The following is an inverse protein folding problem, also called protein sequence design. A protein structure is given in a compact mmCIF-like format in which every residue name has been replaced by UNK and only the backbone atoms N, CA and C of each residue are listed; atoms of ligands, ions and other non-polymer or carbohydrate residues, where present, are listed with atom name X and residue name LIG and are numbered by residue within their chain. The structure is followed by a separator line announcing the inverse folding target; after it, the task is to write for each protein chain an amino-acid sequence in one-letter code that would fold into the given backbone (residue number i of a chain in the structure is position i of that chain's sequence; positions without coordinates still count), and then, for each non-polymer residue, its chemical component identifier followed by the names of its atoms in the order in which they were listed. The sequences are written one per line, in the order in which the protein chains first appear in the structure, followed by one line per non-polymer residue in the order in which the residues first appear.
data_IF_705124389177
#
_entry.id   IF_705124389177
#
_cell.length_a   1.000
_cell.length_b   1.000
_cell.length_c   1.000
_cell.angle_alpha   90.00
_cell.angle_beta   90.00
_cell.angle_gamma   90.00
#
_symmetry.space_group_name_H-M   'P 1'
#
loop_
_entity.id
_entity.type
_entity.pdbx_description
1 polymer ?
#
# COMPACT_ATOMS: atom_id res chain seq x y z
N UNK A 1 -65.79 64.14 -37.16
CA UNK A 1 -66.74 63.22 -36.51
C UNK A 1 -65.85 61.75 -37.06
N UNK A 2 -65.31 61.21 -35.99
CA UNK A 2 -65.17 59.78 -35.73
C UNK A 2 -66.13 58.77 -36.69
N UNK A 3 -65.92 57.74 -37.20
CA UNK A 3 -65.49 56.61 -36.15
C UNK A 3 -64.19 55.71 -37.08
N UNK A 4 -63.99 55.13 -36.00
CA UNK A 4 -62.73 54.19 -35.86
C UNK A 4 -62.69 52.47 -36.68
N UNK A 5 -61.69 51.94 -36.83
CA UNK A 5 -61.69 50.89 -37.83
C UNK A 5 -62.23 49.74 -37.28
N UNK A 6 -62.50 48.21 -38.03
CA UNK A 6 -62.71 47.44 -38.04
C UNK A 6 -61.13 46.43 -37.38
N UNK A 7 -61.47 45.50 -36.36
CA UNK A 7 -60.74 45.16 -35.68
C UNK A 7 -61.31 42.98 -36.41
N UNK A 8 -60.70 42.86 -37.34
CA UNK A 8 -60.52 40.73 -37.79
C UNK A 8 -59.86 40.60 -36.44
N UNK A 9 -60.67 39.51 -36.72
CA UNK A 9 -60.57 37.95 -35.34
C UNK A 9 -59.75 37.61 -35.77
N UNK A 10 -58.16 37.26 -35.79
CA UNK A 10 -57.47 36.29 -35.73
C UNK A 10 -57.48 35.35 -34.52
N UNK A 11 -58.50 34.35 -34.50
CA UNK A 11 -58.10 33.64 -33.57
C UNK A 11 -57.37 31.87 -34.38
N UNK A 12 -56.24 32.14 -33.59
CA UNK A 12 -55.39 31.28 -34.08
C UNK A 12 -55.75 29.91 -33.44
N UNK A 13 -56.09 28.85 -34.49
CA UNK A 13 -56.24 27.46 -33.72
C UNK A 13 -54.96 26.99 -33.45
N UNK A 14 -54.82 26.48 -32.19
CA UNK A 14 -53.60 26.01 -31.67
C UNK A 14 -53.99 24.66 -31.72
N UNK A 15 -53.45 23.77 -32.95
CA UNK A 15 -53.60 22.61 -33.20
C UNK A 15 -52.75 21.53 -32.16
N UNK A 16 -53.84 21.02 -31.64
CA UNK A 16 -53.34 19.96 -30.49
C UNK A 16 -52.18 18.65 -31.96
N UNK A 17 -50.79 19.11 -31.57
CA UNK A 17 -50.42 17.52 -32.27
C UNK A 17 -50.49 16.52 -31.27
N UNK A 18 -51.33 15.33 -31.83
CA UNK A 18 -51.63 14.05 -31.46
C UNK A 18 -49.93 13.73 -31.22
N UNK A 19 -49.66 13.52 -29.82
CA UNK A 19 -48.25 12.96 -29.57
C UNK A 19 -48.64 11.22 -29.71
N UNK A 20 -47.66 11.15 -31.19
CA UNK A 20 -47.44 9.53 -31.50
C UNK A 20 -47.01 9.04 -30.52
N UNK A 21 -47.61 7.94 -30.07
CA UNK A 21 -46.66 6.62 -29.46
C UNK A 21 -46.27 6.24 -30.19
N UNK A 22 -44.99 6.46 -30.32
CA UNK A 22 -43.95 5.82 -31.05
C UNK A 22 -43.41 4.82 -30.20
N UNK A 23 -44.03 3.11 -30.91
CA UNK A 23 -43.72 2.29 -29.72
C UNK A 23 -42.11 1.74 -29.92
N UNK A 24 -41.68 2.10 -28.63
CA UNK A 24 -40.03 1.85 -28.33
C UNK A 24 -40.09 0.73 -28.57
N UNK A 25 -39.50 -0.07 -29.88
CA UNK A 25 -39.88 -1.78 -30.12
C UNK A 25 -39.03 -2.10 -29.16
N UNK A 26 -39.59 -3.24 -28.45
CA UNK A 26 -39.46 -4.28 -27.91
C UNK A 26 -37.74 -4.88 -27.44
N UNK A 27 -36.81 -4.18 -28.87
CA UNK A 27 -35.73 -4.74 -29.35
C UNK A 27 -34.80 -3.66 -28.63
N UNK A 28 -35.33 -2.05 -28.58
CA UNK A 28 -35.00 -1.13 -27.79
C UNK A 28 -34.98 -1.81 -26.54
N UNK A 29 -35.81 -1.62 -25.73
CA UNK A 29 -36.12 -2.07 -24.37
C UNK A 29 -35.41 -3.03 -23.85
N UNK A 30 -34.98 -4.07 -25.26
CA UNK A 30 -34.05 -5.20 -24.85
C UNK A 30 -32.82 -4.50 -24.61
N UNK A 31 -31.61 -3.82 -25.86
CA UNK A 31 -30.70 -3.49 -26.17
C UNK A 31 -30.45 -2.08 -24.51
N UNK A 32 -31.46 -1.80 -24.25
CA UNK A 32 -31.18 -1.15 -23.02
C UNK A 32 -31.15 -2.04 -21.72
N UNK A 33 -32.21 -2.66 -21.78
CA UNK A 33 -31.75 -3.52 -20.31
C UNK A 33 -30.04 -4.53 -20.25
N UNK A 34 -30.24 -5.03 -21.55
CA UNK A 34 -28.33 -5.15 -21.76
C UNK A 34 -27.63 -4.41 -21.63
N UNK A 35 -27.75 -2.80 -21.83
CA UNK A 35 -27.02 -2.32 -21.62
C UNK A 35 -26.74 -1.74 -20.20
N UNK A 36 -27.67 -1.72 -19.43
CA UNK A 36 -27.93 -1.19 -18.10
C UNK A 36 -27.45 -2.88 -17.18
N UNK A 37 -27.61 -4.14 -17.77
CA UNK A 37 -27.16 -5.23 -17.00
C UNK A 37 -25.19 -5.01 -17.31
N UNK A 38 -24.92 -5.11 -18.16
CA UNK A 38 -23.65 -4.93 -19.18
C UNK A 38 -22.95 -3.76 -17.99
N UNK A 39 -23.05 -2.75 -17.73
CA UNK A 39 -22.77 -1.15 -16.60
C UNK A 39 -22.82 -1.90 -15.11
N UNK A 40 -23.49 -2.56 -14.81
CA UNK A 40 -23.42 -2.89 -13.47
C UNK A 40 -22.86 -4.24 -13.26
N UNK A 41 -22.54 -4.92 -14.44
CA UNK A 41 -21.47 -5.77 -13.71
C UNK A 41 -20.18 -5.73 -14.07
N UNK A 42 -19.87 -4.77 -14.67
CA UNK A 42 -18.26 -3.59 -15.11
C UNK A 42 -18.48 -3.00 -13.27
N UNK A 43 -19.31 -2.29 -12.97
CA UNK A 43 -19.60 -1.63 -11.76
C UNK A 43 -19.03 -2.71 -10.55
N UNK A 44 -19.33 -4.35 -10.47
CA UNK A 44 -19.55 -5.35 -9.42
C UNK A 44 -17.92 -5.76 -9.34
N UNK A 45 -17.05 -5.43 -10.32
CA UNK A 45 -15.81 -5.56 -10.07
C UNK A 45 -14.45 -4.77 -9.87
N UNK A 46 -14.80 -3.66 -9.22
CA UNK A 46 -14.23 -2.75 -7.87
C UNK A 46 -13.39 -4.14 -6.91
N UNK A 47 -12.25 -4.58 -7.48
CA UNK A 47 -11.06 -4.94 -7.37
C UNK A 47 -10.58 -4.58 -5.85
N UNK A 48 -10.63 -5.12 -4.08
CA UNK A 48 -10.84 -4.26 -3.11
C UNK A 48 -8.95 -3.58 -2.89
N UNK A 49 -8.94 -2.78 -3.52
CA UNK A 49 -7.60 -2.47 -3.33
C UNK A 49 -7.52 -1.82 -1.78
N UNK A 50 -7.01 -2.98 -0.63
CA UNK A 50 -6.43 -2.82 0.39
C UNK A 50 -5.50 -1.39 0.42
N UNK A 51 -6.18 -0.56 1.08
CA UNK A 51 -5.55 0.61 1.25
C UNK A 51 -4.12 0.54 2.47
N UNK A 52 -2.94 1.00 2.42
CA UNK A 52 -1.77 0.82 3.14
C UNK A 52 -2.18 2.46 3.73
N UNK A 53 -2.09 1.84 5.00
CA UNK A 53 -2.34 3.47 6.05
C UNK A 53 -0.99 3.50 6.48
N UNK A 54 -0.19 4.75 5.92
CA UNK A 54 1.02 4.98 6.68
C UNK A 54 0.98 5.47 7.93
N UNK A 55 1.27 4.54 8.92
CA UNK A 55 1.56 5.36 10.54
C UNK A 55 3.44 5.71 10.41
N UNK A 56 3.30 6.75 11.30
CA UNK A 56 4.23 7.43 11.84
C UNK A 56 5.29 6.42 12.19
N UNK A 57 6.61 6.16 11.93
CA UNK A 57 7.47 5.18 12.20
C UNK A 57 7.72 5.81 13.81
N UNK A 58 7.68 5.19 14.66
CA UNK A 58 7.73 5.13 16.35
C UNK A 58 9.44 5.42 16.48
N UNK A 59 10.01 6.44 16.65
CA UNK A 59 11.61 6.27 17.35
C UNK A 59 11.60 5.30 18.31
N UNK A 60 12.76 4.96 18.39
CA UNK A 60 13.59 3.64 19.31
C UNK A 60 15.31 4.79 19.77
N UNK A 61 15.49 4.21 20.88
CA UNK A 61 16.50 4.75 21.33
C UNK A 61 17.91 4.01 20.29
N UNK A 62 18.71 4.41 20.06
CA UNK A 62 19.90 4.12 19.54
C UNK A 62 20.47 2.75 20.22
N UNK A 63 20.83 3.76 21.50
CA UNK A 63 20.98 2.24 22.76
C UNK A 63 20.55 1.21 23.06
N UNK A 64 19.51 0.46 22.49
CA UNK A 64 18.64 -0.48 22.45
C UNK A 64 18.51 -1.04 20.85
N UNK A 65 19.28 -2.30 20.89
CA UNK A 65 18.81 -2.84 19.90
C UNK A 65 17.68 -4.10 20.23
N UNK A 66 17.38 -4.42 21.12
CA UNK A 66 16.42 -5.38 21.65
C UNK A 66 14.85 -4.39 20.94
N UNK A 67 15.09 -2.86 21.51
CA UNK A 67 13.95 -2.40 20.62
C UNK A 67 13.51 -1.64 19.44
N UNK A 68 14.23 -1.69 18.76
CA UNK A 68 14.83 -1.50 17.45
C UNK A 68 14.09 -2.81 16.93
N UNK A 69 15.20 -4.14 17.66
CA UNK A 69 14.69 -5.10 16.49
C UNK A 69 12.83 -5.43 16.86
N UNK A 70 12.37 -4.79 18.17
CA UNK A 70 11.37 -5.31 18.27
C UNK A 70 10.21 -4.15 17.57
N UNK A 71 10.62 -3.38 17.85
CA UNK A 71 9.83 -2.32 16.62
C UNK A 71 9.89 -2.41 15.15
N UNK A 72 10.86 -2.71 14.94
CA UNK A 72 11.11 -2.37 13.07
C UNK A 72 11.13 -4.17 12.30
N UNK A 73 11.99 -4.44 13.13
CA UNK A 73 12.17 -6.26 12.43
C UNK A 73 10.93 -7.22 12.80
N UNK A 74 10.65 -7.34 14.14
CA UNK A 74 9.71 -8.57 14.06
C UNK A 74 8.74 -8.33 13.43
N UNK A 75 8.25 -7.54 12.66
CA UNK A 75 7.28 -7.54 12.03
C UNK A 75 7.38 -8.63 10.72
N UNK A 76 8.18 -8.57 10.58
CA UNK A 76 8.38 -9.55 9.18
C UNK A 76 9.10 -10.68 10.15
N UNK A 77 10.42 -10.22 10.98
CA UNK A 77 10.96 -11.72 11.43
C UNK A 77 10.67 -12.26 12.83
N UNK A 78 9.73 -11.49 13.49
CA UNK A 78 8.72 -12.52 14.13
C UNK A 78 9.26 -11.98 15.62
N UNK A 79 8.72 -12.08 16.95
CA UNK A 79 9.68 -11.81 17.67
C UNK A 79 11.19 -12.87 18.46
N UNK A 80 10.96 -14.07 17.94
CA UNK A 80 11.77 -15.15 17.78
C UNK A 80 12.75 -15.20 17.10
N UNK A 81 12.53 -13.87 16.09
CA UNK A 81 13.78 -13.92 14.67
C UNK A 81 13.59 -15.61 13.71
N UNK A 82 12.63 -16.39 13.95
CA UNK A 82 12.76 -17.32 13.46
C UNK A 82 12.00 -16.83 11.73
N UNK A 83 11.68 -15.80 11.38
CA UNK A 83 10.92 -15.33 9.94
C UNK A 83 9.42 -15.26 10.01
N UNK A 84 9.08 -15.60 11.25
CA UNK A 84 7.43 -15.77 11.24
C UNK A 84 6.26 -14.85 11.89
N UNK A 85 6.85 -13.67 11.31
CA UNK A 85 6.41 -12.60 11.78
C UNK A 85 5.15 -11.75 10.92
N UNK A 86 3.92 -11.26 11.52
CA UNK A 86 2.55 -11.27 11.16
C UNK A 86 2.69 -10.21 9.50
N UNK A 87 3.53 -10.01 8.63
CA UNK A 87 3.49 -9.37 7.75
C UNK A 87 4.06 -10.70 6.62
N UNK A 88 4.67 -11.65 7.42
CA UNK A 88 5.58 -12.56 6.90
C UNK A 88 4.87 -13.40 5.56
N UNK A 89 3.40 -13.36 5.86
CA UNK A 89 2.62 -14.34 4.79
C UNK A 89 2.56 -13.54 3.56
N UNK A 90 2.43 -12.34 3.49
CA UNK A 90 2.58 -11.17 2.58
C UNK A 90 3.77 -10.68 1.76
N UNK A 91 4.64 -11.29 2.54
CA UNK A 91 6.17 -11.13 1.33
C UNK A 91 6.65 -12.27 0.08
N UNK A 92 6.89 -12.02 -0.90
CA UNK A 92 6.87 -12.79 -1.95
C UNK A 92 8.24 -13.63 -1.70
N UNK A 93 9.29 -13.20 -0.94
CA UNK A 93 10.12 -13.65 0.10
C UNK A 93 10.16 -13.77 0.70
N UNK A 94 9.73 -15.39 1.70
CA UNK A 94 9.92 -15.60 3.18
C UNK A 94 11.01 -15.03 3.87
N UNK A 95 10.94 -14.17 5.09
CA UNK A 95 12.07 -13.72 5.59
C UNK A 95 12.68 -14.71 6.00
N UNK A 96 13.85 -14.65 6.38
CA UNK A 96 15.06 -15.82 6.94
C UNK A 96 15.18 -15.99 8.69
N UNK A 97 15.36 -16.62 8.71
CA UNK A 97 15.51 -17.34 10.55
C UNK A 97 16.98 -16.83 10.60
N UNK A 98 16.60 -15.90 11.35
CA UNK A 98 17.87 -14.98 11.72
C UNK A 98 18.78 -15.61 12.89
N UNK A 99 18.05 -16.89 13.36
CA UNK A 99 18.54 -17.68 14.70
C UNK A 99 20.11 -18.36 14.25
N UNK A 100 20.07 -18.89 13.03
CA UNK A 100 20.84 -19.82 12.43
C UNK A 100 21.80 -19.10 11.50
N UNK A 101 22.48 -17.96 11.55
CA UNK A 101 23.25 -17.04 10.89
C UNK A 101 24.69 -18.05 11.16
N UNK A 102 24.95 -17.79 11.87
CA UNK A 102 26.57 -18.44 12.69
C UNK A 102 25.82 -19.71 12.25
N UNK A 103 25.18 -20.49 12.34
CA UNK A 103 25.40 -22.19 11.74
C UNK A 103 25.53 -22.12 10.14
N UNK A 104 24.81 -21.08 9.27
CA UNK A 104 25.08 -21.44 8.29
C UNK A 104 26.31 -20.49 7.46
N UNK A 105 27.74 -20.32 8.45
CA UNK A 105 28.16 -19.37 7.78
C UNK A 105 29.59 -20.29 9.08
N UNK A 106 29.52 -21.32 8.93
CA UNK A 106 30.84 -22.70 9.73
C UNK A 106 30.65 -22.18 10.88
N UNK A 107 29.88 -21.81 12.10
CA UNK A 107 29.65 -21.50 13.49
C UNK A 107 30.01 -20.24 13.98
N UNK A 108 30.49 -18.96 12.43
CA UNK A 108 30.85 -17.62 13.06
C UNK A 108 29.98 -16.66 12.90
N UNK A 109 29.31 -15.92 13.24
CA UNK A 109 27.95 -14.98 13.32
C UNK A 109 28.69 -13.96 12.44
N UNK A 110 28.22 -13.76 10.89
CA UNK A 110 29.00 -13.00 9.58
C UNK A 110 28.07 -11.47 10.06
N UNK A 111 29.30 -10.85 11.12
CA UNK A 111 29.07 -9.38 11.67
C UNK A 111 28.91 -8.62 10.59
N UNK A 112 30.09 -8.76 10.13
CA UNK A 112 30.09 -7.59 8.60
C UNK A 112 29.11 -7.42 7.71
N UNK A 113 28.42 -8.30 7.35
CA UNK A 113 28.02 -8.66 6.69
C UNK A 113 26.26 -8.10 6.94
N UNK A 114 25.83 -8.79 8.27
CA UNK A 114 24.76 -8.46 8.49
C UNK A 114 24.74 -6.59 8.80
N UNK A 115 25.61 -5.95 9.48
CA UNK A 115 26.10 -4.80 9.04
C UNK A 115 25.72 -4.07 7.66
N UNK A 116 26.17 -4.44 7.13
CA UNK A 116 26.04 -4.19 5.82
C UNK A 116 24.89 -3.76 5.12
N UNK A 117 24.00 -5.39 5.61
CA UNK A 117 22.63 -5.25 5.32
C UNK A 117 21.67 -4.66 5.70
N UNK A 118 21.81 -4.25 7.03
CA UNK A 118 21.13 -3.03 8.21
C UNK A 118 21.50 -1.83 7.50
N UNK A 119 22.52 -1.30 6.77
CA UNK A 119 23.10 0.27 6.22
C UNK A 119 22.33 -0.25 4.88
N UNK A 120 21.83 -1.08 4.35
CA UNK A 120 21.59 -1.19 3.05
C UNK A 120 22.32 -1.11 1.78
N UNK A 121 23.35 -1.38 2.27
CA UNK A 121 24.59 -1.77 1.21
C UNK A 121 24.39 -3.09 0.42
N UNK A 122 24.24 -3.52 1.18
CA UNK A 122 24.28 -4.86 0.39
C UNK A 122 22.55 -5.05 -0.59
N UNK A 123 22.52 -5.36 -1.85
CA UNK A 123 21.46 -5.71 -2.56
C UNK A 123 20.74 -6.98 -2.53
N UNK A 124 19.90 -6.79 -1.56
CA UNK A 124 18.93 -8.44 -0.97
C UNK A 124 17.70 -8.31 -2.34
N UNK A 125 17.71 -9.54 -2.51
CA UNK A 125 15.95 -9.80 -2.98
C UNK A 125 14.62 -9.40 -2.02
N UNK A 126 15.28 -9.51 -0.89
CA UNK A 126 14.22 -9.84 -0.03
C UNK A 126 13.60 -8.55 0.31
N UNK A 127 14.06 -7.08 0.44
CA UNK A 127 12.87 -5.78 -0.15
C UNK A 127 12.61 -5.63 -0.88
N UNK A 128 11.23 -5.86 -1.47
CA UNK A 128 10.59 -5.34 -2.38
C UNK A 128 10.64 -4.12 -3.32
N UNK A 129 9.70 -3.48 -3.62
CA UNK A 129 9.46 -1.54 -4.31
C UNK A 129 9.06 -0.69 -3.10
N UNK A 130 9.69 0.56 -3.23
CA UNK A 130 10.33 1.46 -3.15
C UNK A 130 9.52 1.95 -1.61
N UNK A 131 8.37 1.06 -1.20
CA UNK A 131 7.52 1.48 -0.10
C UNK A 131 8.13 1.11 1.10
N UNK A 132 9.26 -0.41 0.99
CA UNK A 132 9.69 -0.41 2.36
C UNK A 132 11.40 0.30 2.15
N UNK A 133 11.56 1.20 3.27
CA UNK A 133 12.80 2.09 3.20
C UNK A 133 13.70 0.72 3.24
N UNK A 134 15.08 1.35 2.66
CA UNK A 134 16.43 0.93 3.30
C UNK A 134 16.88 1.27 4.57
N UNK A 135 16.93 0.04 5.29
CA UNK A 135 17.23 0.18 7.04
C UNK A 135 18.22 1.12 7.27
N UNK A 136 19.00 1.43 6.85
CA UNK A 136 20.11 3.26 6.72
C UNK A 136 19.34 4.14 6.25
N UNK A 137 18.68 4.18 5.10
CA UNK A 137 17.79 5.84 5.45
C UNK A 137 16.65 6.20 6.17
N UNK A 138 16.17 5.13 7.32
CA UNK A 138 15.41 4.86 7.93
C UNK A 138 16.00 5.11 9.57
N UNK A 139 17.09 5.07 9.70
CA UNK A 139 18.03 5.39 10.81
C UNK A 139 18.85 6.92 10.60
N UNK A 140 19.12 6.78 9.49
CA UNK A 140 19.58 8.14 9.09
C UNK A 140 18.59 9.47 9.61
N UNK A 141 17.23 9.24 8.99
CA UNK A 141 16.28 9.99 9.34
C UNK A 141 16.25 10.10 11.23
N UNK A 142 15.87 8.55 11.52
CA UNK A 142 15.77 8.90 13.34
C UNK A 142 16.56 9.51 13.56
N UNK A 143 18.29 9.33 13.40
CA UNK A 143 19.14 10.26 13.75
C UNK A 143 19.13 11.64 13.44
N UNK A 144 18.88 11.95 12.41
CA UNK A 144 18.66 13.42 12.23
C UNK A 144 20.14 14.12 11.44
N UNK A 145 20.38 13.02 10.83
CA UNK A 145 21.71 12.90 10.05
C UNK A 145 22.86 12.61 10.67
N UNK A 146 22.86 11.64 12.14
CA UNK A 146 23.94 12.21 12.83
C UNK A 146 24.49 10.51 12.46
N UNK A 147 25.58 10.52 11.59
CA UNK A 147 26.13 9.33 11.35
C UNK A 147 27.10 8.85 12.69
N UNK A 148 27.38 9.28 13.56
CA UNK A 148 27.76 8.47 15.02
C UNK A 148 26.79 7.77 15.22
N UNK A 149 25.35 8.38 15.30
CA UNK A 149 24.10 7.62 16.38
C UNK A 149 23.33 6.72 14.99
N UNK A 150 23.80 6.44 14.10
CA UNK A 150 23.40 5.63 12.84
C UNK A 150 24.07 4.40 12.85
N UNK A 151 25.64 4.72 13.51
CA UNK A 151 26.64 3.71 13.32
C UNK A 151 26.09 3.12 14.80
N UNK A 152 26.41 3.78 15.81
CA UNK A 152 25.47 3.25 17.25
C UNK A 152 24.05 2.35 17.14
N UNK A 153 23.46 2.25 16.16
CA UNK A 153 22.05 2.04 16.01
C UNK A 153 22.45 0.56 15.64
N UNK A 154 22.90 0.70 14.26
CA UNK A 154 23.69 -0.36 13.43
C UNK A 154 24.29 -1.66 14.88
N UNK A 155 25.64 -0.88 14.96
CA UNK A 155 25.79 -1.82 16.12
C UNK A 155 25.33 -2.79 17.29
N UNK A 156 24.19 -1.92 17.66
CA UNK A 156 23.72 -2.78 18.75
C UNK A 156 22.79 -3.62 18.20
N UNK A 157 21.61 -3.01 17.48
CA UNK A 157 21.21 -3.98 16.57
C UNK A 157 21.81 -5.47 16.05
N UNK A 158 22.91 -5.31 15.67
CA UNK A 158 24.06 -6.72 15.37
C UNK A 158 24.26 -7.49 16.13
N UNK A 159 24.57 -6.64 17.32
CA UNK A 159 24.46 -7.40 18.32
C UNK A 159 23.42 -7.75 19.28
N UNK A 160 22.53 -7.23 19.06
CA UNK A 160 20.96 -8.19 19.45
C UNK A 160 20.54 -9.13 18.45
N UNK A 161 20.86 -9.33 17.67
CA UNK A 161 21.00 -10.62 16.25
C UNK A 161 22.36 -11.56 16.52
N UNK A 162 23.00 -11.00 16.72
CA UNK A 162 23.97 -11.77 17.33
C UNK A 162 24.07 -12.89 18.24
N UNK A 163 23.16 -12.31 19.34
CA UNK A 163 22.92 -12.77 20.79
C UNK A 163 21.37 -13.25 20.77
N UNK A 164 21.27 -13.68 19.41
CA UNK A 164 19.67 -14.65 19.44
C UNK A 164 20.25 -16.01 18.26
N UNK A 165 22.04 -16.12 18.27
CA UNK A 165 22.00 -17.16 17.31
C UNK A 165 22.12 -18.38 18.38
N UNK A 166 21.52 -19.54 17.93
CA UNK A 166 21.61 -20.80 18.16
C UNK A 166 22.99 -21.42 18.66
N UNK A 167 23.34 -21.18 19.84
CA UNK A 167 25.12 -22.09 20.42
C UNK A 167 25.09 -23.80 19.29
#
# INVERSE_FOLDING_TARGET
MRLLPSLDSQVGRIGLGSYQEEKMSARYMLWIAIAFIAVAMLAGAQEQQKTIKHVPVKPTSAASGQEMYTTYCAVCHGKDAKGGGPAAEALKVPPPDLTVLAKKENGKYPSMRVSSIIRGEAALPAHGNREMPVWGSLFWHMSQGHEGEVQQRVANLNQYIESLQVK
#
